data_IF_762854406265
#
_entry.id   IF_762854406265
#
_cell.length_a   1.000
_cell.length_b   1.000
_cell.length_c   1.000
_cell.angle_alpha   90.00
_cell.angle_beta   90.00
_cell.angle_gamma   90.00
#
_symmetry.space_group_name_H-M   'P 1'
#
loop_
_entity.id
_entity.type
_entity.pdbx_description
1 polymer ?
#
# COMPACT_ATOMS: atom_id res chain seq x y z
N UNK A 1 -1.12 31.20 -10.63
CA UNK A 1 -1.40 30.02 -9.53
C UNK A 1 -1.15 29.52 -10.77
N UNK A 2 0.02 28.47 -11.17
CA UNK A 2 0.24 27.25 -12.27
C UNK A 2 -0.76 26.11 -11.91
N UNK A 3 -2.19 26.23 -12.35
CA UNK A 3 -3.34 25.10 -12.55
C UNK A 3 -2.05 23.82 -13.13
N UNK A 4 -2.02 22.65 -12.19
CA UNK A 4 -1.48 21.59 -13.35
C UNK A 4 -1.74 20.77 -14.28
N UNK A 5 -1.52 21.00 -14.99
CA UNK A 5 -2.43 20.27 -16.13
C UNK A 5 -3.37 18.79 -15.81
N UNK A 6 -3.48 18.00 -16.51
CA UNK A 6 -4.52 16.91 -16.78
C UNK A 6 -3.77 15.85 -14.82
N UNK A 7 -5.02 15.44 -15.04
CA UNK A 7 -5.05 14.31 -13.82
C UNK A 7 -3.45 13.23 -14.11
N UNK A 8 -3.06 12.90 -15.46
CA UNK A 8 -1.58 12.67 -15.38
C UNK A 8 -0.46 13.50 -15.40
N UNK A 9 -0.51 14.54 -15.32
CA UNK A 9 0.44 15.44 -14.91
C UNK A 9 1.09 15.44 -13.23
N UNK A 10 -0.41 15.74 -12.90
CA UNK A 10 -0.32 15.91 -11.40
C UNK A 10 0.18 14.12 -10.57
N UNK A 11 -0.51 13.23 -11.42
CA UNK A 11 0.38 11.88 -10.90
C UNK A 11 1.70 11.64 -11.25
N UNK A 12 2.03 12.29 -12.38
CA UNK A 12 3.87 12.13 -12.74
C UNK A 12 4.59 12.83 -12.44
N UNK A 13 4.53 14.16 -11.62
CA UNK A 13 4.97 14.69 -10.48
C UNK A 13 4.82 14.59 -8.78
N UNK A 14 3.44 13.45 -9.00
CA UNK A 14 3.19 12.82 -7.23
C UNK A 14 4.45 11.64 -7.26
N UNK A 15 4.85 11.29 -8.51
CA UNK A 15 5.59 9.65 -8.67
C UNK A 15 6.93 10.43 -7.97
N UNK A 16 7.45 11.36 -8.86
CA UNK A 16 8.41 11.81 -7.96
C UNK A 16 9.16 12.71 -7.75
N UNK A 17 8.25 13.78 -7.23
CA UNK A 17 8.46 14.74 -6.34
C UNK A 17 7.95 13.93 -4.61
N UNK A 18 8.90 14.39 -3.78
CA UNK A 18 8.46 13.67 -2.49
C UNK A 18 7.34 15.07 -1.59
N UNK A 19 5.87 15.09 -1.82
CA UNK A 19 5.55 15.92 -1.73
C UNK A 19 5.44 16.64 -0.54
N UNK A 20 6.44 15.85 0.92
CA UNK A 20 6.38 17.16 2.33
C UNK A 20 7.45 18.08 2.39
N UNK A 21 8.46 17.77 0.41
CA UNK A 21 9.59 18.38 0.75
C UNK A 21 9.77 20.06 0.91
N UNK A 22 8.65 20.76 0.47
CA UNK A 22 7.95 21.95 0.59
C UNK A 22 6.40 22.53 0.66
N UNK A 23 6.28 23.67 1.68
CA UNK A 23 4.33 23.83 1.17
C UNK A 23 4.57 23.64 -0.07
N UNK A 24 5.27 24.60 -0.80
CA UNK A 24 4.77 24.67 -2.37
C UNK A 24 4.46 23.57 -3.32
N UNK A 25 5.11 22.43 -2.65
CA UNK A 25 4.77 21.12 -3.42
C UNK A 25 3.72 20.20 -2.36
N UNK A 26 3.32 20.33 -1.63
CA UNK A 26 1.86 20.26 -0.85
C UNK A 26 1.04 20.62 -1.63
N UNK A 27 1.06 22.25 -1.55
CA UNK A 27 -0.38 23.39 -2.31
C UNK A 27 -0.42 22.74 -3.52
N UNK A 28 0.74 22.16 -3.94
CA UNK A 28 0.63 21.97 -5.51
C UNK A 28 -0.13 20.85 -5.91
N UNK A 29 0.43 19.72 -5.27
CA UNK A 29 0.15 18.59 -5.29
C UNK A 29 -1.52 18.21 -4.85
N UNK A 30 -1.11 18.31 -3.46
CA UNK A 30 -2.67 18.22 -2.90
C UNK A 30 -3.60 19.18 -2.56
N UNK A 31 -4.99 18.53 -2.68
CA UNK A 31 -6.09 19.24 -2.34
C UNK A 31 -6.26 20.03 -0.71
N UNK A 32 -6.86 20.51 -0.40
CA UNK A 32 -6.97 21.10 0.71
C UNK A 32 -7.28 20.13 2.07
N UNK A 33 -8.46 19.20 1.85
CA UNK A 33 -8.96 18.27 2.16
C UNK A 33 -8.34 16.96 1.53
N UNK A 34 -7.23 16.77 1.47
CA UNK A 34 -6.42 15.35 0.92
C UNK A 34 -6.33 14.62 2.53
N UNK A 35 -6.83 13.09 1.88
CA UNK A 35 -6.30 12.19 3.16
C UNK A 35 -5.73 11.17 2.70
N UNK A 36 -4.40 11.45 3.42
CA UNK A 36 -3.26 10.29 3.42
C UNK A 36 -3.35 9.15 4.08
N UNK A 37 -3.40 7.82 3.63
CA UNK A 37 -3.69 6.56 4.38
C UNK A 37 -3.09 5.30 4.42
N UNK A 38 -2.37 4.74 5.68
CA UNK A 38 -1.71 4.09 5.52
C UNK A 38 -1.73 2.80 6.30
N UNK A 39 -2.67 1.83 6.17
CA UNK A 39 -3.71 0.80 6.54
C UNK A 39 -2.30 -0.14 7.17
N UNK A 40 -1.09 -0.38 6.28
CA UNK A 40 -0.38 -1.67 7.38
C UNK A 40 1.17 -0.67 8.06
N UNK A 41 0.35 0.72 8.69
CA UNK A 41 1.35 1.32 9.30
C UNK A 41 1.77 0.57 10.32
N UNK A 42 3.15 1.24 10.77
CA UNK A 42 3.47 0.57 11.92
C UNK A 42 2.72 0.94 13.52
N UNK A 43 3.22 -0.04 14.25
CA UNK A 43 2.54 0.68 15.82
C UNK A 43 2.81 1.76 16.66
N UNK A 44 2.01 2.91 16.79
CA UNK A 44 2.33 3.88 17.16
C UNK A 44 2.06 5.07 15.89
N UNK A 45 2.55 4.93 15.09
CA UNK A 45 1.89 5.53 13.52
C UNK A 45 0.04 5.61 13.08
N UNK A 46 -0.66 6.50 13.16
CA UNK A 46 -1.84 6.48 12.86
C UNK A 46 -1.83 6.19 11.58
N UNK A 47 -3.17 5.34 10.87
CA UNK A 47 -3.24 4.77 9.99
C UNK A 47 -4.21 5.73 8.80
N UNK A 48 -4.66 6.96 9.38
CA UNK A 48 -5.14 7.71 8.71
C UNK A 48 -4.43 9.05 8.87
N UNK A 49 -4.43 10.29 8.00
CA UNK A 49 -3.92 11.62 8.44
C UNK A 49 -5.09 12.77 7.42
N UNK A 50 -5.99 12.77 8.02
CA UNK A 50 -6.80 13.90 7.38
C UNK A 50 -6.51 15.27 7.57
N UNK A 51 -6.72 16.23 6.79
CA UNK A 51 -6.61 17.42 6.93
C UNK A 51 -6.08 18.14 8.11
N UNK A 52 -7.29 17.71 8.71
CA UNK A 52 -6.63 18.31 10.40
C UNK A 52 -5.50 17.85 11.46
N UNK A 53 -4.84 16.99 10.27
CA UNK A 53 -3.88 15.91 11.24
C UNK A 53 -2.24 15.89 10.07
N UNK A 54 -2.51 16.09 8.88
CA UNK A 54 -1.65 15.97 7.80
C UNK A 54 -0.47 17.17 7.68
N UNK A 55 -0.48 18.18 8.70
CA UNK A 55 0.58 18.98 9.18
C UNK A 55 1.92 17.82 9.85
N UNK A 56 1.24 17.16 10.89
CA UNK A 56 1.83 16.37 11.37
C UNK A 56 2.81 15.11 10.91
N UNK A 57 1.83 14.39 9.68
CA UNK A 57 2.95 14.05 9.41
C UNK A 57 3.83 14.21 8.45
N UNK A 58 3.61 15.56 7.56
CA UNK A 58 4.35 16.43 6.92
C UNK A 58 5.62 16.71 7.75
N UNK A 59 5.45 17.16 9.30
CA UNK A 59 6.61 17.79 9.72
C UNK A 59 7.36 16.67 10.26
N UNK A 60 6.48 15.54 10.32
CA UNK A 60 7.50 14.19 10.55
C UNK A 60 8.53 13.41 9.69
N UNK A 61 7.79 13.83 8.11
CA UNK A 61 8.47 13.33 7.15
C UNK A 61 9.73 14.38 6.69
N UNK A 62 9.66 15.59 6.74
CA UNK A 62 10.47 16.63 6.56
C UNK A 62 11.74 16.71 8.09
N UNK A 63 11.17 15.84 8.97
CA UNK A 63 12.72 15.87 9.95
C UNK A 63 12.86 14.20 9.90
N UNK A 64 12.62 13.34 9.65
CA UNK A 64 12.88 12.03 9.61
C UNK A 64 13.36 11.27 7.99
N UNK A 65 12.69 12.06 7.17
CA UNK A 65 13.17 11.27 5.72
C UNK A 65 14.25 12.24 4.88
N UNK A 66 14.99 11.46 4.34
CA UNK A 66 16.09 12.19 3.94
C UNK A 66 16.79 11.41 2.46
N UNK A 67 17.44 11.81 1.41
CA UNK A 67 17.82 10.78 0.58
C UNK A 67 16.49 10.08 -0.40
N UNK A 68 15.66 10.54 -0.28
CA UNK A 68 14.76 9.68 -0.82
C UNK A 68 14.23 9.40 -2.34
N UNK A 69 14.07 9.01 -2.78
CA UNK A 69 13.78 7.95 -4.24
C UNK A 69 12.92 6.90 -4.20
N UNK A 70 11.91 6.67 -5.67
CA UNK A 70 11.12 6.18 -5.85
C UNK A 70 11.62 5.72 -7.42
N UNK A 71 11.55 4.33 -7.29
CA UNK A 71 11.87 3.69 -8.27
C UNK A 71 11.26 2.41 -8.56
N UNK A 72 11.26 1.28 -9.65
CA UNK A 72 10.65 0.68 -10.45
C UNK A 72 9.28 0.58 -10.49
N UNK A 73 8.92 1.34 -10.68
CA UNK A 73 7.25 2.29 -10.41
C UNK A 73 6.36 1.81 -12.31
N UNK A 74 5.51 0.66 -11.60
CA UNK A 74 4.54 0.60 -12.64
C UNK A 74 2.64 1.25 -12.08
N UNK A 75 2.25 1.80 -13.20
CA UNK A 75 0.81 2.47 -13.02
C UNK A 75 0.07 1.62 -13.81
N UNK A 76 -1.42 1.18 -13.02
CA UNK A 76 -2.42 1.01 -13.27
C UNK A 76 -3.81 1.60 -13.14
N UNK A 77 -3.66 2.30 -14.10
CA UNK A 77 -4.95 3.35 -14.94
C UNK A 77 -5.89 2.69 -14.58
N UNK A 78 -7.55 3.37 -14.11
CA UNK A 78 -8.50 2.42 -14.02
C UNK A 78 -9.81 3.30 -15.07
N UNK A 79 -10.86 2.73 -15.55
CA UNK A 79 -11.83 3.29 -16.16
C UNK A 79 -12.49 4.40 -15.45
N UNK A 80 -12.03 4.80 -14.30
CA UNK A 80 -12.17 6.25 -13.59
C UNK A 80 -10.80 7.14 -13.80
N UNK A 81 -10.94 7.58 -14.74
CA UNK A 81 -9.98 8.90 -14.81
C UNK A 81 -9.56 9.59 -13.62
N UNK A 82 -9.81 9.20 -12.81
CA UNK A 82 -9.98 10.39 -11.02
C UNK A 82 -8.67 8.89 -10.34
N UNK A 83 -9.01 7.90 -10.98
CA UNK A 83 -8.43 6.83 -10.22
C UNK A 83 -6.74 5.97 -10.61
N UNK A 84 -5.73 6.08 -10.00
CA UNK A 84 -4.59 5.56 -10.44
C UNK A 84 -4.44 4.58 -9.54
N UNK A 85 -3.93 3.45 -10.05
CA UNK A 85 -3.27 2.60 -8.77
C UNK A 85 -1.38 2.24 -9.29
N UNK A 86 -0.37 2.43 -8.13
CA UNK A 86 0.79 2.27 -8.31
C UNK A 86 1.39 1.26 -8.30
N UNK A 87 1.82 0.84 -8.69
CA UNK A 87 3.13 -0.46 -7.74
C UNK A 87 4.64 0.44 -7.66
N UNK A 88 5.66 0.51 -6.43
CA UNK A 88 6.65 1.23 -6.77
C UNK A 88 7.69 1.03 -5.48
N UNK A 89 8.81 1.25 -5.27
CA UNK A 89 9.70 0.67 -4.37
C UNK A 89 10.31 2.29 -4.02
N UNK A 90 10.08 2.32 -2.76
CA UNK A 90 10.84 3.65 -1.88
C UNK A 90 12.25 3.23 -1.56
N UNK A 91 13.59 4.18 -1.67
CA UNK A 91 14.45 4.14 -0.51
C UNK A 91 14.83 5.34 -0.20
N UNK A 92 14.92 5.40 1.16
CA UNK A 92 15.43 6.46 1.50
C UNK A 92 15.84 6.36 3.00
N UNK A 93 17.47 7.24 3.49
CA UNK A 93 17.89 7.27 4.71
C UNK A 93 16.63 7.84 5.77
N UNK A 94 16.28 6.92 6.79
CA UNK A 94 15.59 7.74 8.16
C UNK A 94 15.98 7.77 9.06
N UNK A 95 15.46 8.33 9.74
CA UNK A 95 15.95 8.46 11.53
C UNK A 95 14.54 8.23 12.36
N UNK A 96 13.87 6.60 12.70
CA UNK A 96 12.92 6.57 13.05
C UNK A 96 13.44 5.72 14.28
N UNK A 97 14.49 5.44 14.93
CA UNK A 97 14.97 4.33 15.74
C UNK A 97 15.50 4.99 16.87
N UNK A 98 15.23 6.52 16.81
CA UNK A 98 16.42 7.37 17.79
C UNK A 98 17.25 7.93 16.97
N UNK A 99 18.80 7.95 17.44
CA UNK A 99 19.53 9.37 16.63
C UNK A 99 20.07 8.14 15.63
N UNK A 100 20.17 7.43 15.47
CA UNK A 100 20.82 6.35 14.02
C UNK A 100 20.10 6.06 12.92
N UNK A 101 20.85 6.92 12.23
CA UNK A 101 20.18 7.13 10.32
C UNK A 101 20.41 5.83 10.26
N UNK A 102 19.34 5.55 9.46
CA UNK A 102 19.27 4.00 8.47
C UNK A 102 18.70 3.98 7.12
N UNK A 103 18.86 3.26 6.41
CA UNK A 103 18.61 2.88 5.21
C UNK A 103 17.07 2.15 5.70
N UNK A 104 16.38 2.47 4.44
CA UNK A 104 14.66 2.05 4.36
C UNK A 104 14.51 1.83 3.03
N UNK A 105 13.65 0.83 2.78
CA UNK A 105 13.83 0.49 1.66
C UNK A 105 12.92 -0.54 1.52
N UNK A 106 11.55 0.17 0.85
CA UNK A 106 10.04 -0.80 0.98
C UNK A 106 9.92 -0.43 -0.59
N UNK A 107 8.92 -1.76 -0.92
CA UNK A 107 7.75 -1.47 -1.51
C UNK A 107 6.79 -1.35 -1.15
N UNK A 108 5.43 -0.38 -2.22
CA UNK A 108 4.66 0.31 -1.94
C UNK A 108 3.83 -0.05 -3.01
N UNK A 109 2.10 -0.45 -2.73
CA UNK A 109 0.92 -0.21 -3.96
C UNK A 109 0.26 1.24 -3.29
N UNK A 110 0.05 1.67 -3.94
CA UNK A 110 -0.46 2.91 -3.62
C UNK A 110 -1.87 2.80 -4.59
N UNK A 111 -2.82 3.46 -3.80
CA UNK A 111 -4.69 4.00 -5.13
C UNK A 111 -3.89 5.57 -4.70
N UNK A 112 -4.23 6.37 -5.93
CA UNK A 112 -4.23 7.66 -5.95
C UNK A 112 -5.44 8.13 -6.34
N UNK A 113 -6.50 8.79 -5.91
CA UNK A 113 -7.61 9.74 -6.08
C UNK A 113 -7.42 11.31 -6.74
N UNK A 114 -7.35 11.48 -8.08
CA UNK A 114 -7.11 12.89 -8.44
C UNK A 114 -8.80 13.77 -8.61
N UNK A 115 -8.47 14.80 -8.04
CA UNK A 115 -9.96 15.35 -8.03
C UNK A 115 -9.64 16.90 -8.54
N UNK A 116 -10.26 17.60 -9.86
CA UNK A 116 -9.34 18.87 -10.09
C UNK A 116 -8.68 19.39 -10.14
N UNK A 117 -7.81 18.33 -10.41
CA UNK A 117 -6.32 18.76 -10.96
C UNK A 117 -5.33 18.73 -9.11
N UNK A 118 -5.73 18.00 -7.97
CA UNK A 118 -5.19 17.63 -6.75
C UNK A 118 -5.29 16.27 -6.76
N UNK A 119 -4.50 15.93 -5.70
CA UNK A 119 -4.47 14.76 -5.36
C UNK A 119 -5.57 14.84 -3.67
N UNK A 120 -6.70 14.28 -4.16
CA UNK A 120 -7.59 13.86 -3.04
C UNK A 120 -7.27 13.25 -1.95
N UNK A 121 -7.08 11.92 -2.32
CA UNK A 121 -6.88 10.69 -1.66
C UNK A 121 -5.23 9.96 -2.05
N UNK A 122 -4.67 9.52 -0.88
CA UNK A 122 -3.34 8.62 -1.03
C UNK A 122 -3.50 7.48 -0.05
N UNK A 123 -4.16 6.00 -0.75
CA UNK A 123 -3.64 4.92 -0.18
C UNK A 123 -2.76 4.24 0.09
N UNK A 124 -2.11 3.90 1.08
CA UNK A 124 -0.30 3.40 0.74
C UNK A 124 -0.27 2.28 1.74
N UNK A 125 -0.08 1.39 1.05
CA UNK A 125 -0.01 -0.38 1.13
C UNK A 125 1.75 -0.55 1.48
N UNK A 126 2.71 -0.65 2.32
CA UNK A 126 3.48 -1.01 2.61
C UNK A 126 3.94 -1.87 2.54
N UNK A 127 5.19 -2.68 2.79
CA UNK A 127 5.90 -3.69 3.32
C UNK A 127 6.30 -3.53 5.23
N UNK A 128 5.33 -4.05 6.48
CA UNK A 128 5.18 -3.35 7.10
C UNK A 128 6.44 -3.78 7.80
N UNK A 129 7.46 -4.38 7.43
CA UNK A 129 9.12 -5.37 7.74
C UNK A 129 9.94 -4.25 7.55
N UNK A 130 9.48 -3.30 6.36
CA UNK A 130 10.17 -2.46 6.06
C UNK A 130 10.64 -1.16 7.27
N UNK A 131 9.58 -0.86 7.69
CA UNK A 131 9.59 0.22 9.09
C UNK A 131 10.38 -0.66 10.02
N UNK A 132 10.40 -1.76 10.56
CA UNK A 132 10.57 -2.11 11.26
C UNK A 132 12.42 -2.28 11.54
N UNK A 133 13.11 -2.93 10.30
CA UNK A 133 14.56 -2.81 9.53
C UNK A 133 14.70 -1.30 9.56
N UNK A 134 13.91 0.12 9.06
CA UNK A 134 14.09 1.02 9.42
C UNK A 134 14.40 1.70 10.66
N UNK A 135 13.78 0.92 11.84
CA UNK A 135 13.63 2.11 12.83
C UNK A 135 14.98 0.34 13.60
N UNK A 136 15.82 0.01 13.10
CA UNK A 136 16.79 -0.86 13.46
C UNK A 136 16.29 -2.02 14.64
N UNK A 137 15.13 -2.47 14.43
CA UNK A 137 14.04 -3.52 15.08
C UNK A 137 14.59 -4.96 14.27
N UNK A 138 15.67 -5.82 14.90
CA UNK A 138 15.58 -7.44 14.62
C UNK A 138 14.56 -7.91 14.84
N UNK A 139 13.86 -8.66 13.83
CA UNK A 139 12.27 -9.12 13.89
C UNK A 139 12.55 -10.66 13.96
N UNK A 140 12.55 -11.66 14.49
CA UNK A 140 12.20 -12.91 14.55
C UNK A 140 11.66 -13.62 13.13
N UNK A 141 13.05 -14.56 12.38
CA UNK A 141 12.51 -15.72 11.28
C UNK A 141 11.71 -16.42 11.75
N UNK A 142 10.39 -15.80 10.86
CA UNK A 142 9.47 -17.05 11.12
C UNK A 142 9.86 -18.17 9.92
N UNK A 143 9.96 -19.33 10.50
CA UNK A 143 10.25 -20.40 10.49
C UNK A 143 9.14 -21.55 9.93
N UNK A 144 8.80 -21.61 8.51
CA UNK A 144 8.17 -22.30 7.97
C UNK A 144 8.33 -23.45 7.79
N UNK A 145 8.13 -24.73 8.33
CA UNK A 145 8.83 -26.17 7.92
C UNK A 145 7.96 -27.38 7.26
N UNK A 146 6.87 -26.33 6.77
CA UNK A 146 6.12 -27.06 5.95
C UNK A 146 6.86 -27.85 4.75
N UNK A 147 6.99 -29.24 4.62
CA UNK A 147 6.82 -30.07 2.95
C UNK A 147 6.34 -29.36 1.93
N UNK A 148 6.61 -28.72 0.99
CA UNK A 148 5.95 -28.19 -0.09
C UNK A 148 6.27 -29.62 -1.22
N UNK A 149 5.25 -30.57 -1.27
CA UNK A 149 5.29 -31.35 -2.22
C UNK A 149 4.88 -30.90 -3.75
N UNK A 150 5.14 -30.66 -4.44
CA UNK A 150 5.17 -29.68 -5.94
C UNK A 150 4.43 -31.30 -6.30
N UNK A 151 2.99 -31.09 -6.36
CA UNK A 151 2.66 -31.96 -7.27
C UNK A 151 1.53 -32.59 -7.01
N UNK A 152 1.55 -32.85 -5.29
CA UNK A 152 0.30 -33.00 -4.61
C UNK A 152 -0.57 -31.43 -4.10
N UNK A 153 -1.68 -31.65 -4.66
CA UNK A 153 -2.23 -30.46 -4.44
C UNK A 153 -2.55 -31.17 -2.57
N UNK A 154 -2.29 -30.19 -1.93
CA UNK A 154 -2.54 -30.02 -0.80
C UNK A 154 -4.22 -30.87 -0.40
N UNK A 155 -4.25 -31.90 0.18
CA UNK A 155 -5.85 -32.21 -0.25
C UNK A 155 -6.53 -30.72 0.48
N UNK A 156 -7.14 -30.21 0.26
CA UNK A 156 -7.80 -29.46 0.93
C UNK A 156 -8.48 -29.68 2.18
N UNK A 157 -8.00 -29.65 3.59
CA UNK A 157 -8.14 -29.78 4.32
C UNK A 157 -9.41 -28.97 4.68
N UNK A 158 -10.75 -29.19 4.47
CA UNK A 158 -11.40 -28.55 4.95
C UNK A 158 -11.30 -28.39 6.42
N UNK A 159 -10.50 -27.67 6.80
CA UNK A 159 -11.13 -26.71 8.03
C UNK A 159 -12.77 -26.31 7.73
N UNK A 160 -13.20 -27.59 8.10
CA UNK A 160 -14.68 -26.90 8.35
C UNK A 160 -14.41 -25.79 9.28
N UNK A 161 -14.38 -24.66 8.83
CA UNK A 161 -15.06 -23.45 8.82
C UNK A 161 -16.50 -23.85 8.95
N UNK A 162 -17.21 -23.27 10.03
CA UNK A 162 -18.82 -23.50 9.61
C UNK A 162 -18.99 -22.28 8.87
N UNK A 163 -19.85 -22.88 7.39
CA UNK A 163 -20.15 -22.47 6.80
C UNK A 163 -20.26 -20.80 7.04
N UNK A 164 -19.76 -19.44 6.30
CA UNK A 164 -19.95 -18.38 6.93
C UNK A 164 -21.35 -18.18 7.40
N UNK A 165 -21.93 -17.80 8.85
CA UNK A 165 -23.25 -17.57 8.75
C UNK A 165 -24.04 -16.51 7.31
N UNK A 166 -25.16 -16.55 7.64
CA UNK A 166 -25.64 -15.16 6.59
C UNK A 166 -25.72 -13.79 6.97
N UNK A 167 -24.81 -13.37 8.06
CA UNK A 167 -24.39 -12.16 8.64
C UNK A 167 -22.88 -12.40 7.93
N UNK A 168 -22.27 -13.00 8.28
CA UNK A 168 -21.02 -13.37 7.59
C UNK A 168 -20.94 -12.98 5.93
N UNK A 169 -21.68 -14.16 5.35
CA UNK A 169 -22.17 -13.63 4.00
C UNK A 169 -22.18 -12.04 3.75
N UNK A 170 -22.82 -11.71 4.00
CA UNK A 170 -23.15 -10.64 4.12
C UNK A 170 -22.16 -9.29 4.31
N UNK A 171 -21.34 -9.77 5.15
CA UNK A 171 -20.08 -8.82 5.46
C UNK A 171 -19.24 -8.95 4.77
N UNK A 172 -19.01 -10.13 3.72
CA UNK A 172 -17.74 -10.25 3.03
C UNK A 172 -18.35 -10.42 1.82
N UNK A 173 -19.60 -9.93 1.08
CA UNK A 173 -19.74 -9.59 0.20
C UNK A 173 -20.59 -8.63 -0.22
N UNK A 174 -20.39 -7.49 0.85
CA UNK A 174 -20.86 -5.91 1.02
C UNK A 174 -19.21 -5.00 0.57
N UNK A 175 -18.20 -5.05 1.02
CA UNK A 175 -17.20 -3.88 0.97
C UNK A 175 -16.22 -4.28 -0.25
N UNK A 176 -16.08 -5.38 -1.18
CA UNK A 176 -15.11 -5.31 -2.17
C UNK A 176 -15.04 -4.55 -3.02
N UNK A 177 -15.13 -2.95 -2.89
CA UNK A 177 -14.48 -1.98 -4.21
C UNK A 177 -13.76 -2.42 -5.11
N UNK A 178 -14.36 -2.88 -5.97
CA UNK A 178 -13.16 -3.77 -7.38
C UNK A 178 -12.77 -2.63 -8.32
N UNK A 179 -12.18 -2.09 -8.63
CA UNK A 179 -11.54 -0.71 -9.59
C UNK A 179 -11.51 -1.80 -10.66
N UNK A 180 -12.03 -1.21 -11.55
CA UNK A 180 -11.81 -1.42 -13.47
C UNK A 180 -10.89 -1.09 -13.87
N UNK A 181 -10.13 -2.02 -14.11
CA UNK A 181 -8.94 -1.78 -14.85
C UNK A 181 -8.79 -1.38 -16.48
N UNK A 182 -8.37 -0.42 -17.06
CA UNK A 182 -8.10 -0.89 -18.64
C UNK A 182 -7.07 -1.99 -18.97
N UNK A 183 -6.08 -2.46 -18.19
CA UNK A 183 -5.93 -3.70 -18.53
C UNK A 183 -6.83 -4.30 -18.05
N UNK A 184 -7.25 -5.40 -18.85
CA UNK A 184 -8.43 -6.70 -18.29
C UNK A 184 -7.53 -7.83 -17.82
N UNK A 185 -6.52 -7.91 -17.86
CA UNK A 185 -5.36 -8.91 -17.22
C UNK A 185 -4.72 -8.23 -15.63
N UNK A 186 -5.15 -7.11 -15.40
CA UNK A 186 -5.17 -6.60 -14.19
C UNK A 186 -6.46 -6.21 -13.48
N UNK A 187 -6.38 -7.38 -12.13
CA UNK A 187 -7.16 -7.03 -10.80
C UNK A 187 -6.62 -7.02 -9.80
N UNK A 188 -7.16 -6.02 -8.72
CA UNK A 188 -6.55 -5.66 -7.66
C UNK A 188 -8.14 -5.90 -6.74
N UNK A 189 -7.94 -6.78 -5.59
CA UNK A 189 -8.67 -7.11 -4.98
C UNK A 189 -8.27 -6.36 -3.45
N UNK A 190 -8.95 -5.38 -3.41
CA UNK A 190 -9.03 -4.49 -1.90
C UNK A 190 -9.89 -5.37 -1.24
N UNK A 191 -9.49 -6.43 -0.06
CA UNK A 191 -10.32 -6.98 0.83
C UNK A 191 -10.09 -5.66 2.31
N UNK A 192 -10.95 -5.36 2.39
CA UNK A 192 -11.45 -4.88 3.96
C UNK A 192 -11.79 -6.11 4.64
N UNK A 193 -10.18 -6.61 5.31
CA UNK A 193 -10.68 -8.00 6.11
C UNK A 193 -11.55 -8.92 6.09
N UNK A 194 -11.39 -10.39 5.61
CA UNK A 194 -12.10 -10.95 5.87
C UNK A 194 -11.70 -11.80 7.55
N UNK A 195 -12.66 -11.58 7.94
CA UNK A 195 -12.81 -12.45 9.25
C UNK A 195 -12.19 -13.87 9.34
N UNK A 196 -11.31 -14.12 10.15
CA UNK A 196 -10.81 -15.26 9.92
C UNK A 196 -10.45 -16.01 11.94
N UNK A 197 -11.25 -17.04 11.88
CA UNK A 197 -10.58 -17.45 13.20
C UNK A 197 -9.56 -18.36 13.06
N UNK A 198 -8.43 -18.49 13.82
CA UNK A 198 -7.42 -18.91 14.22
C UNK A 198 -7.66 -19.39 15.63
N UNK A 199 -6.87 -20.51 16.03
CA UNK A 199 -6.65 -20.88 17.37
C UNK A 199 -5.11 -21.32 17.07
N UNK A 200 -4.61 -19.97 17.98
CA UNK A 200 -2.88 -20.30 17.99
C UNK A 200 -2.61 -20.54 18.91
N UNK A 201 -3.24 -21.60 20.20
CA UNK A 201 -2.53 -22.14 21.36
C UNK A 201 -3.01 -23.51 21.57
N UNK A 202 -2.62 -24.34 22.36
CA UNK A 202 -2.75 -25.74 22.38
C UNK A 202 -4.12 -25.70 23.51
N UNK A 203 -4.68 -24.28 24.12
CA UNK A 203 -5.74 -24.49 24.86
C UNK A 203 -7.10 -24.32 23.93
N UNK A 204 -7.07 -24.09 23.11
CA UNK A 204 -8.13 -24.07 21.62
C UNK A 204 -8.71 -22.33 21.85
N UNK A 205 -7.64 -21.17 22.14
CA UNK A 205 -8.50 -20.38 21.92
C UNK A 205 -8.54 -19.49 20.92
N UNK A 206 -9.61 -19.16 20.43
CA UNK A 206 -9.82 -19.01 18.90
C UNK A 206 -9.54 -17.26 18.80
N UNK A 207 -8.40 -16.75 18.39
CA UNK A 207 -8.40 -15.44 17.94
C UNK A 207 -8.89 -15.04 16.42
N UNK A 208 -9.39 -13.90 16.30
CA UNK A 208 -10.01 -13.63 15.12
C UNK A 208 -8.36 -12.90 14.25
N UNK A 209 -8.16 -12.97 13.53
CA UNK A 209 -7.70 -11.99 12.30
C UNK A 209 -8.69 -11.19 11.36
N UNK A 210 -8.15 -9.61 10.80
CA UNK A 210 -8.09 -9.12 9.77
C UNK A 210 -6.59 -8.99 8.74
N UNK A 211 -7.44 -9.44 7.50
CA UNK A 211 -6.17 -9.22 6.42
C UNK A 211 -6.94 -8.25 5.80
N UNK A 212 -6.15 -7.27 5.22
CA UNK A 212 -6.44 -6.72 4.12
C UNK A 212 -4.87 -7.32 3.29
N UNK A 213 -5.38 -7.28 1.91
CA UNK A 213 -4.22 -7.82 1.08
C UNK A 213 -4.18 -7.08 -0.57
N UNK A 214 -3.58 -6.65 -0.98
CA UNK A 214 -3.81 -6.43 -2.62
C UNK A 214 -3.23 -7.39 -3.44
N UNK A 215 -3.59 -8.16 -4.51
CA UNK A 215 -2.78 -9.24 -4.92
C UNK A 215 -3.44 -8.70 -6.75
N UNK A 216 -2.35 -8.98 -6.82
CA UNK A 216 -2.17 -8.56 -8.36
C UNK A 216 -1.89 -10.29 -9.26
N UNK A 217 -3.31 -10.40 -9.69
CA UNK A 217 -3.13 -11.74 -10.46
C UNK A 217 -2.01 -11.81 -11.86
N UNK A 218 -0.98 -12.02 -11.84
CA UNK A 218 -0.11 -11.58 -12.85
C UNK A 218 -0.24 -13.03 -14.19
N UNK A 219 -1.29 -12.96 -14.86
CA UNK A 219 -1.27 -13.39 -16.04
C UNK A 219 0.40 -13.50 -16.74
N UNK A 220 0.96 -14.70 -17.12
CA UNK A 220 2.20 -14.41 -17.31
C UNK A 220 2.10 -13.52 -18.62
N UNK A 221 2.82 -12.67 -18.53
CA UNK A 221 4.11 -11.92 -19.79
C UNK A 221 3.90 -10.30 -19.49
N UNK A 222 5.09 -10.24 -18.12
CA UNK A 222 6.01 -8.98 -18.01
C UNK A 222 6.68 -9.02 -18.87
N UNK A 223 6.36 -8.44 -20.07
CA UNK A 223 7.22 -7.78 -21.29
C UNK A 223 7.94 -6.49 -20.02
N UNK A 224 8.91 -6.29 -19.86
CA UNK A 224 9.59 -4.90 -19.42
C UNK A 224 9.70 -4.21 -20.68
N UNK A 225 9.09 -3.16 -20.67
CA UNK A 225 9.32 -2.11 -21.68
C UNK A 225 10.63 -1.12 -21.01
N UNK A 226 11.76 -1.16 -21.69
CA UNK A 226 12.67 -0.40 -21.30
C UNK A 226 12.59 0.81 -21.76
N UNK A 227 11.80 1.93 -21.09
CA UNK A 227 11.79 3.57 -21.75
C UNK A 227 13.75 3.49 -21.38
N UNK A 228 13.94 3.46 -22.34
CA UNK A 228 15.20 4.22 -22.27
C UNK A 228 16.33 3.80 -23.56
N UNK A 229 16.04 4.69 -24.55
CA UNK A 229 16.75 4.92 -25.69
C UNK A 229 15.90 5.96 -26.72
N UNK A 230 16.52 7.51 -26.25
CA UNK A 230 16.27 8.24 -26.84
C UNK A 230 17.20 9.80 -26.18
N UNK A 231 18.25 9.25 -26.73
CA UNK A 231 19.61 10.22 -26.79
C UNK A 231 20.50 10.54 -28.12
#
# INVERSE_FOLDING_TARGET
>A
MNDLGSNDEVLEKYIYTPFWESDETESLLLSKDCILEFPFAPPGMPKSFPKEKRSVLIDWLRRTVRSWSREDVVKYPTSDASRCWIESRTKATVKWGGEIERQFDCTHIELVIIQDGKILTVRTWSDPLAYYRGMGVNLPVFHFDGTYSEGKAMPDTPTKFAPANDEEKAIANTDLIRDQFLNPDVVIVESNGSYGKVKWDPSGAVSGYWNDYVRFPLFSNRTKSNVNDAH
#
